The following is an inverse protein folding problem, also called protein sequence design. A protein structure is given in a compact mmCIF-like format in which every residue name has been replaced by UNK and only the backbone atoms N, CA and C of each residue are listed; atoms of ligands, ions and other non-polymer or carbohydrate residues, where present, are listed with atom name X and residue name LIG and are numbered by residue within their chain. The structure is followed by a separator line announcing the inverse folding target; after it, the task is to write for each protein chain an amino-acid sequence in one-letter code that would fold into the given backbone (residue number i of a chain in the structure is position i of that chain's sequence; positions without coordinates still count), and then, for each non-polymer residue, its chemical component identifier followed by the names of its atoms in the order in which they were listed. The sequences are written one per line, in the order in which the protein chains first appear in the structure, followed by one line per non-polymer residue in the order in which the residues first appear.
data_IF_574957383259
#
_entry.id   IF_574957383259
#
_cell.length_a   1.000
_cell.length_b   1.000
_cell.length_c   1.000
_cell.angle_alpha   90.00
_cell.angle_beta   90.00
_cell.angle_gamma   90.00
#
_symmetry.space_group_name_H-M   'P 1'
#
loop_
_entity.id
_entity.type
_entity.pdbx_description
1 polymer ?
#
# COMPACT_ATOMS: atom_id res chain seq x y z
N UNK A 1 30.94 3.19 -7.92
CA UNK A 1 30.09 4.38 -6.59
C UNK A 1 28.93 4.44 -7.21
N UNK A 2 27.64 3.66 -6.92
CA UNK A 2 26.51 3.18 -7.02
C UNK A 2 25.82 4.72 -6.29
N UNK A 3 25.34 5.63 -7.57
CA UNK A 3 24.72 7.06 -7.28
C UNK A 3 23.31 6.38 -6.38
N UNK A 4 23.31 6.72 -4.87
CA UNK A 4 21.84 6.64 -4.45
C UNK A 4 20.86 7.39 -4.95
N UNK A 5 20.29 6.41 -6.02
CA UNK A 5 18.56 6.90 -6.43
C UNK A 5 17.93 7.75 -5.62
N UNK A 6 17.99 8.76 -4.74
CA UNK A 6 17.04 9.52 -4.19
C UNK A 6 15.55 9.49 -4.88
N UNK A 7 14.85 8.27 -5.42
CA UNK A 7 13.63 9.06 -5.45
C UNK A 7 12.42 9.03 -4.58
N UNK A 8 12.92 10.98 -4.79
CA UNK A 8 11.66 11.34 -4.17
C UNK A 8 10.71 10.80 -4.00
N UNK A 9 10.07 9.97 -3.36
CA UNK A 9 8.37 9.68 -3.29
C UNK A 9 7.42 10.99 -3.76
N UNK A 10 6.71 10.49 -4.57
CA UNK A 10 5.98 11.43 -4.64
C UNK A 10 4.69 11.64 -3.76
N UNK A 11 3.95 12.75 -3.57
CA UNK A 11 2.65 13.25 -2.68
C UNK A 11 2.35 12.45 -2.82
N UNK A 12 2.23 11.45 -3.98
CA UNK A 12 0.87 10.45 -3.91
C UNK A 12 1.36 8.81 -3.56
N UNK A 13 2.59 8.40 -3.60
CA UNK A 13 2.94 7.22 -3.51
C UNK A 13 3.05 7.56 -1.66
N UNK A 14 3.96 8.33 -1.49
CA UNK A 14 3.64 8.45 0.62
C UNK A 14 2.27 8.25 0.87
N UNK A 15 1.22 9.48 0.30
CA UNK A 15 -0.64 8.77 0.68
C UNK A 15 -0.77 7.68 0.41
N UNK A 16 -0.79 6.51 -0.57
CA UNK A 16 -0.89 5.35 -1.02
C UNK A 16 -0.13 4.70 -0.12
N UNK A 17 1.42 4.85 0.45
CA UNK A 17 1.84 3.52 0.97
C UNK A 17 1.39 3.87 2.65
N UNK A 18 0.75 4.95 3.10
CA UNK A 18 0.03 5.68 4.74
C UNK A 18 -1.07 4.80 4.43
N UNK A 19 -1.41 4.55 3.51
CA UNK A 19 -3.07 3.95 3.19
C UNK A 19 -3.09 2.53 3.25
N UNK A 20 -2.19 1.80 2.66
CA UNK A 20 -2.08 0.59 3.06
C UNK A 20 -1.44 -0.31 4.09
N UNK A 21 -0.82 1.04 4.73
CA UNK A 21 -0.33 0.80 6.33
C UNK A 21 -1.78 0.83 7.43
N UNK A 22 -2.25 1.60 7.24
CA UNK A 22 -3.65 1.95 8.19
C UNK A 22 -4.16 0.29 7.91
N UNK A 23 -4.83 0.14 6.48
CA UNK A 23 -5.44 -0.87 6.25
C UNK A 23 -5.06 -2.00 6.71
N UNK A 24 -3.21 -2.35 6.82
CA UNK A 24 -2.36 -3.77 7.20
C UNK A 24 -2.44 -3.37 8.66
N UNK A 25 -2.73 -2.48 9.37
CA UNK A 25 -2.38 -2.44 10.68
C UNK A 25 -4.48 -2.44 11.29
N UNK A 26 -5.54 -2.36 10.41
CA UNK A 26 -6.40 -2.68 10.89
C UNK A 26 -6.91 -4.36 10.55
N UNK A 27 -6.47 -4.77 9.67
CA UNK A 27 -6.59 -6.11 9.23
C UNK A 27 -5.73 -7.11 10.20
N UNK A 28 -4.73 -7.27 10.81
CA UNK A 28 -4.29 -7.25 12.03
C UNK A 28 -4.92 -7.43 12.99
N UNK A 29 -5.15 -6.09 13.55
CA UNK A 29 -6.48 -5.78 14.55
C UNK A 29 -7.63 -7.04 14.49
N UNK A 30 -8.42 -6.91 13.27
CA UNK A 30 -9.40 -7.81 13.09
C UNK A 30 -9.22 -9.51 13.29
N UNK A 31 -8.09 -9.67 12.30
CA UNK A 31 -7.39 -10.90 12.58
C UNK A 31 -7.02 -11.40 14.03
N UNK A 32 -6.64 -10.58 14.66
CA UNK A 32 -6.29 -11.47 16.37
C UNK A 32 -7.51 -11.05 16.83
N UNK A 33 -8.67 -10.07 16.88
CA UNK A 33 -10.03 -9.78 18.07
C UNK A 33 -11.19 -10.54 17.23
N UNK A 34 -11.40 -10.68 16.52
CA UNK A 34 -12.69 -10.66 15.98
C UNK A 34 -13.07 -12.01 14.92
N UNK A 35 -12.06 -12.39 14.67
CA UNK A 35 -11.56 -13.70 13.45
C UNK A 35 -13.16 -13.39 12.22
N UNK A 36 -13.40 -12.48 11.70
CA UNK A 36 -14.69 -12.52 11.04
C UNK A 36 -13.52 -12.19 9.50
N UNK A 37 -13.70 -13.76 8.72
CA UNK A 37 -13.49 -13.89 7.52
C UNK A 37 -13.83 -12.99 6.46
N UNK A 38 -15.32 -12.76 6.71
CA UNK A 38 -15.61 -11.80 5.64
C UNK A 38 -14.72 -10.50 5.20
N UNK A 39 -14.78 -9.55 6.47
CA UNK A 39 -13.79 -8.53 6.72
C UNK A 39 -13.05 -8.60 6.56
N UNK A 40 -12.09 -9.34 7.05
CA UNK A 40 -10.31 -10.01 6.09
C UNK A 40 -10.31 -9.87 4.83
N UNK A 41 -11.10 -10.38 3.81
CA UNK A 41 -11.11 -10.21 2.62
C UNK A 41 -11.36 -9.06 1.75
N UNK A 42 -12.40 -8.17 2.95
CA UNK A 42 -12.47 -6.52 2.31
C UNK A 42 -11.07 -6.30 3.04
N UNK A 43 -10.80 -6.11 3.38
CA UNK A 43 -9.69 -5.41 3.65
C UNK A 43 -8.14 -5.82 2.66
N UNK A 44 -7.62 -7.49 2.35
CA UNK A 44 -6.84 -7.92 1.59
C UNK A 44 -6.92 -7.46 0.59
N UNK A 45 -8.60 -7.26 -0.45
CA UNK A 45 -8.85 -6.92 -1.36
C UNK A 45 -8.68 -4.74 -1.23
N UNK A 46 -8.73 -4.47 -0.54
CA UNK A 46 -8.36 -3.06 -0.34
C UNK A 46 -6.67 -2.69 -0.82
N UNK A 47 -6.18 -3.91 -0.10
CA UNK A 47 -4.46 -3.22 0.23
C UNK A 47 -4.40 -3.33 -1.11
N UNK A 48 -4.75 -4.85 -1.60
CA UNK A 48 -4.31 -5.36 -3.03
C UNK A 48 -4.65 -3.97 -4.10
N UNK A 49 -5.47 -3.43 -3.95
CA UNK A 49 -6.32 -2.56 -5.12
C UNK A 49 -4.89 -1.68 -5.10
N UNK A 50 -4.48 -0.82 -3.72
CA UNK A 50 -3.46 0.02 -3.44
C UNK A 50 -1.90 -0.66 -4.11
N UNK A 51 -1.95 -1.57 -4.10
CA UNK A 51 -0.60 -1.98 -4.43
C UNK A 51 -0.57 -2.14 -5.72
N UNK A 52 -1.59 -2.17 -6.24
CA UNK A 52 -1.56 -1.92 -7.71
C UNK A 52 -1.22 -0.40 -8.33
N UNK A 53 -2.64 0.05 -7.68
CA UNK A 53 -2.36 1.69 -7.95
C UNK A 53 -0.80 2.01 -7.47
N UNK A 54 -0.10 1.69 -6.63
CA UNK A 54 0.65 2.12 -6.21
C UNK A 54 1.97 1.70 -7.35
N UNK A 55 1.94 0.91 -7.86
CA UNK A 55 2.53 0.07 -8.97
C UNK A 55 2.61 1.20 -10.58
N UNK A 56 1.13 1.18 -10.71
CA UNK A 56 1.04 2.38 -11.60
C UNK A 56 1.67 3.56 -11.19
N UNK A 57 1.51 4.21 -10.28
CA UNK A 57 1.99 5.44 -9.51
C UNK A 57 3.38 5.64 -10.04
N UNK A 58 4.44 4.53 -9.38
CA UNK A 58 5.65 4.36 -9.91
C UNK A 58 5.84 4.04 -11.48
N UNK A 59 5.53 3.38 -12.24
CA UNK A 59 5.96 2.92 -13.71
C UNK A 59 5.47 4.45 -14.60
N UNK A 60 4.17 5.26 -14.16
CA UNK A 60 4.26 6.64 -14.69
C UNK A 60 5.49 7.33 -14.55
N UNK A 61 5.64 7.29 -13.40
CA UNK A 61 6.95 7.99 -12.62
C UNK A 61 8.20 7.36 -13.33
N UNK A 62 8.55 6.61 -13.78
CA UNK A 62 9.49 6.01 -14.09
C UNK A 62 9.66 6.44 -15.50
N UNK A 63 8.98 7.23 -16.27
CA UNK A 63 8.61 7.29 -17.77
C UNK A 63 9.09 8.73 -17.89
N UNK A 64 9.94 9.24 -17.21
CA UNK A 64 10.58 10.45 -17.15
C UNK A 64 12.04 11.02 -17.00
#
# INVERSE_FOLDING_TARGET
AAKLRNFDLTVEEIRILKAIEDLTTALENIEHKHNRPERLEYFRCAIRQLEDKLEDVRENTLIR
#
